data_IF_201508550318
#
_entry.id   IF_201508550318
#
_cell.length_a   1.000
_cell.length_b   1.000
_cell.length_c   1.000
_cell.angle_alpha   90.00
_cell.angle_beta   90.00
_cell.angle_gamma   90.00
#
_symmetry.space_group_name_H-M   'P 1'
#
loop_
_entity.id
_entity.type
_entity.pdbx_description
1 polymer ?
#
# COMPACT_ATOMS: atom_id res chain seq x y z
N UNK A 1 -9.32 -1.30 13.69
CA UNK A 1 -7.96 -1.37 13.60
C UNK A 1 -7.45 -0.16 12.19
N UNK A 2 -6.69 0.64 12.61
CA UNK A 2 -6.60 1.77 11.50
C UNK A 2 -5.27 1.46 11.24
N UNK A 3 -5.69 1.97 9.50
CA UNK A 3 -4.55 2.16 8.74
C UNK A 3 -3.82 2.68 8.66
N UNK A 4 -2.15 2.88 8.31
CA UNK A 4 -1.48 3.74 8.36
C UNK A 4 -1.05 4.04 6.89
N UNK A 5 -0.92 5.26 6.39
CA UNK A 5 -0.90 6.03 4.81
C UNK A 5 0.39 7.10 5.48
N UNK A 6 1.09 6.94 4.12
CA UNK A 6 2.68 7.46 3.80
C UNK A 6 2.21 7.50 2.11
N UNK A 7 2.68 8.86 1.53
CA UNK A 7 2.85 8.98 0.55
C UNK A 7 4.53 10.03 -0.06
N UNK A 8 4.53 10.28 -0.88
CA UNK A 8 6.09 10.42 -1.61
C UNK A 8 6.34 10.94 -2.54
N UNK A 9 7.10 11.92 -2.99
CA UNK A 9 7.43 12.33 -4.95
C UNK A 9 7.95 11.10 -5.14
N UNK A 10 8.05 10.90 -6.71
CA UNK A 10 8.74 10.34 -7.59
C UNK A 10 8.71 10.67 -8.77
N UNK A 11 9.70 11.63 -9.43
CA UNK A 11 9.31 11.73 -10.71
C UNK A 11 8.46 13.04 -11.10
N UNK A 12 7.66 13.70 -9.40
CA UNK A 12 6.63 14.90 -10.35
C UNK A 12 5.53 13.88 -9.93
N UNK A 13 5.42 12.46 -9.68
CA UNK A 13 3.84 12.12 -9.25
C UNK A 13 4.28 11.70 -8.15
N UNK A 14 3.08 11.82 -6.99
CA UNK A 14 2.62 11.85 -5.59
C UNK A 14 2.29 9.94 -5.80
N UNK A 15 3.64 9.46 -5.00
CA UNK A 15 2.94 7.60 -4.65
C UNK A 15 2.37 7.73 -3.30
N UNK A 16 1.04 7.04 -3.33
CA UNK A 16 0.82 6.78 -1.87
C UNK A 16 1.05 4.86 -1.33
N UNK A 17 1.23 5.20 -0.53
CA UNK A 17 1.45 3.72 0.38
C UNK A 17 0.39 3.15 1.43
N UNK A 18 -0.37 2.70 1.85
CA UNK A 18 -1.52 1.99 2.55
C UNK A 18 -1.50 0.92 3.11
N UNK A 19 -1.49 0.43 4.65
CA UNK A 19 -1.10 -0.82 4.73
C UNK A 19 -2.21 -0.85 6.13
N UNK A 20 -2.50 -1.94 6.49
CA UNK A 20 -3.14 -2.22 7.86
C UNK A 20 -4.96 -2.20 7.44
N UNK A 21 -4.95 -1.77 6.22
CA UNK A 21 -6.72 -1.85 5.96
C UNK A 21 -7.09 -2.90 5.73
N UNK A 22 -6.42 -3.79 4.51
CA UNK A 22 -6.83 -5.01 3.38
C UNK A 22 -5.78 -6.01 3.41
N UNK A 23 -6.18 -7.13 3.08
CA UNK A 23 -5.50 -8.35 2.94
C UNK A 23 -4.99 -8.60 4.73
N UNK A 24 -5.88 -8.83 5.63
CA UNK A 24 -4.86 -9.17 6.87
C UNK A 24 -4.57 -10.22 7.35
N UNK A 25 -4.59 -11.25 6.74
CA UNK A 25 -4.37 -12.32 6.33
C UNK A 25 -3.39 -12.99 5.83
N UNK A 26 -2.56 -12.46 5.11
CA UNK A 26 -1.48 -12.04 4.48
C UNK A 26 -0.49 -12.14 5.72
N UNK A 27 1.06 -12.38 5.59
CA UNK A 27 1.70 -11.86 6.79
C UNK A 27 2.05 -10.35 6.72
N UNK A 28 1.81 -9.57 5.51
CA UNK A 28 2.04 -8.02 5.06
C UNK A 28 1.25 -7.94 3.84
N UNK A 29 0.61 -6.36 3.80
CA UNK A 29 0.08 -6.00 2.52
C UNK A 29 0.48 -4.54 2.57
N UNK A 30 -0.31 -4.08 1.55
CA UNK A 30 0.23 -2.50 0.79
C UNK A 30 -0.52 -2.26 -0.30
N UNK A 31 -1.27 -1.67 -0.07
CA UNK A 31 -2.40 -0.40 -1.33
C UNK A 31 -1.44 0.44 -1.60
N UNK A 32 -0.90 0.32 -2.80
CA UNK A 32 0.24 1.05 -3.53
C UNK A 32 -0.83 2.60 -4.78
N UNK A 33 -0.71 3.54 -4.66
CA UNK A 33 -1.89 4.22 -5.60
C UNK A 33 -0.83 5.28 -6.39
N UNK A 34 -0.94 5.31 -7.79
CA UNK A 34 0.07 6.17 -8.65
C UNK A 34 -1.06 7.02 -9.27
N UNK A 35 -1.18 8.34 -9.35
CA UNK A 35 -2.32 8.69 -9.78
C UNK A 35 -3.97 7.50 -10.32
N UNK A 36 -4.13 7.39 -11.34
CA UNK A 36 -5.40 6.33 -11.47
C UNK A 36 -4.99 5.08 -11.14
N UNK A 37 -3.68 4.79 -11.24
CA UNK A 37 -3.22 3.59 -11.04
C UNK A 37 -3.50 2.83 -9.18
N UNK A 38 -4.22 1.69 -9.13
CA UNK A 38 -4.11 1.13 -7.83
C UNK A 38 -3.49 -0.51 -7.95
N UNK A 39 -2.55 -0.84 -7.17
CA UNK A 39 -1.92 -2.10 -6.56
C UNK A 39 -2.23 -2.11 -5.51
N UNK A 40 -2.55 -3.67 -5.34
CA UNK A 40 -2.82 -4.35 -3.91
C UNK A 40 -1.21 -4.99 -3.98
N UNK A 41 -0.67 -5.31 -3.00
CA UNK A 41 0.64 -6.13 -3.06
C UNK A 41 0.34 -6.63 -1.53
N UNK A 42 0.63 -8.08 -1.79
CA UNK A 42 0.82 -8.99 -0.19
C UNK A 42 1.95 -10.07 -0.22
N UNK A 43 2.25 -9.65 0.74
CA UNK A 43 3.22 -11.13 1.15
C UNK A 43 3.20 -11.91 2.41
N UNK A 44 3.26 -13.41 2.00
CA UNK A 44 3.43 -14.10 3.02
C UNK A 44 4.29 -15.16 3.78
N UNK A 45 5.01 -14.95 4.66
CA UNK A 45 5.87 -15.51 5.33
C UNK A 45 5.45 -17.00 5.42
N UNK A 46 6.60 -18.23 5.74
CA UNK A 46 6.73 -19.29 5.43
C UNK A 46 6.71 -19.62 7.61
#
# INVERSE_FOLDING_TARGET
>A
MQGIEKSVEVGGQTITFQTGKIAKQASGSVVVKAGDTVVLVTAQGS
#
